data_IF_644403687170
#
_entry.id   IF_644403687170
#
_cell.length_a   1.000
_cell.length_b   1.000
_cell.length_c   1.000
_cell.angle_alpha   90.00
_cell.angle_beta   90.00
_cell.angle_gamma   90.00
#
_symmetry.space_group_name_H-M   'P 1'
#
loop_
_entity.id
_entity.type
_entity.pdbx_description
1 polymer ?
#
# COMPACT_ATOMS: atom_id res chain seq x y z
N UNK A 1 5.70 4.76 8.25
CA UNK A 1 5.41 3.65 7.98
C UNK A 1 6.51 3.16 6.76
N UNK A 2 7.28 1.83 6.51
CA UNK A 2 8.00 1.29 5.74
C UNK A 2 7.22 0.68 4.42
N UNK A 3 7.71 1.06 3.38
CA UNK A 3 7.00 0.03 2.22
C UNK A 3 7.83 -1.16 2.23
N UNK A 4 6.39 -2.27 1.79
CA UNK A 4 6.72 -3.62 1.51
C UNK A 4 6.27 -3.88 0.51
N UNK A 5 6.77 -5.31 0.01
CA UNK A 5 6.34 -6.28 -0.74
C UNK A 5 4.85 -6.50 -0.82
N UNK A 6 3.86 -6.23 -1.66
CA UNK A 6 2.61 -6.90 -1.40
C UNK A 6 2.85 -8.62 -1.11
N UNK A 7 1.44 -9.29 0.00
CA UNK A 7 2.22 -10.82 0.19
C UNK A 7 1.77 -11.77 -0.81
N UNK A 8 0.81 -11.22 -1.52
CA UNK A 8 0.21 -12.33 -2.45
C UNK A 8 -0.22 -11.31 -3.91
N UNK A 9 -0.59 -12.49 -4.82
CA UNK A 9 -0.87 -12.14 -6.05
C UNK A 9 -2.35 -11.46 -6.39
N UNK A 10 -3.48 -12.62 -5.72
CA UNK A 10 -4.42 -12.01 -5.51
C UNK A 10 -5.24 -10.24 -5.26
N UNK A 11 -3.79 -10.08 -3.59
CA UNK A 11 -4.00 -8.67 -3.08
C UNK A 11 -3.63 -7.61 -4.21
N UNK A 12 -2.48 -8.15 -5.37
CA UNK A 12 -2.04 -7.24 -6.45
C UNK A 12 -2.87 -6.64 -7.25
N UNK A 13 -4.13 -7.46 -7.50
CA UNK A 13 -4.92 -7.35 -8.59
C UNK A 13 -6.25 -6.25 -7.92
N UNK A 14 -6.10 -6.14 -6.84
CA UNK A 14 -6.78 -5.28 -6.11
C UNK A 14 -6.56 -3.42 -5.90
N UNK A 15 -5.38 -3.03 -6.44
CA UNK A 15 -5.23 -2.01 -6.55
C UNK A 15 -4.89 -1.04 -5.14
N UNK A 16 -5.28 -2.23 -4.07
CA UNK A 16 -5.23 -1.30 -2.93
C UNK A 16 -3.81 -1.38 -2.12
N UNK A 17 -4.18 -0.28 -1.24
CA UNK A 17 -2.32 -0.80 -0.18
C UNK A 17 -2.88 -1.32 0.70
N UNK A 18 -1.83 -2.58 1.06
CA UNK A 18 -2.00 -3.70 1.80
C UNK A 18 -1.11 -3.10 3.46
N UNK A 19 -1.99 -3.29 4.30
CA UNK A 19 -1.90 -2.91 5.51
C UNK A 19 -1.72 -3.66 6.50
N UNK A 20 -1.20 -4.38 7.67
CA UNK A 20 -1.77 -4.65 8.90
C UNK A 20 -2.72 -4.32 9.47
N UNK A 21 -3.94 -4.88 9.89
CA UNK A 21 -5.27 -4.56 11.10
C UNK A 21 -4.83 -3.76 11.92
N UNK A 22 -4.10 -4.36 12.36
CA UNK A 22 -3.22 -3.24 13.94
C UNK A 22 -3.23 -2.04 13.48
N UNK A 23 -2.24 -1.48 12.28
CA UNK A 23 -2.16 0.15 11.59
C UNK A 23 -3.28 0.75 11.35
N UNK A 24 -3.95 0.27 10.42
CA UNK A 24 -4.92 0.73 9.35
C UNK A 24 -6.64 0.06 9.05
N UNK A 25 -7.58 0.31 8.92
CA UNK A 25 -8.55 -0.62 8.99
C UNK A 25 -8.88 -0.39 7.07
N UNK A 26 -8.96 -1.55 6.64
CA UNK A 26 -9.88 -1.41 5.58
C UNK A 26 -10.80 -0.84 5.10
N UNK A 27 -10.66 -0.36 3.55
CA UNK A 27 -11.92 1.26 3.31
C UNK A 27 -11.20 2.31 3.82
N UNK A 28 -10.45 2.38 4.15
CA UNK A 28 -9.87 3.73 4.46
C UNK A 28 -9.17 4.39 3.46
N UNK A 29 -8.60 5.63 3.17
CA UNK A 29 -8.06 5.89 2.17
C UNK A 29 -6.78 6.08 2.61
N UNK A 30 -5.49 6.01 2.02
CA UNK A 30 -4.24 6.82 2.25
C UNK A 30 -3.57 7.71 1.68
N UNK A 31 -2.76 8.85 2.01
CA UNK A 31 -2.06 9.36 1.15
C UNK A 31 -0.54 9.28 1.32
N UNK A 32 0.13 8.28 0.06
CA UNK A 32 1.16 8.14 0.24
C UNK A 32 2.19 9.08 -0.11
N UNK A 33 3.40 10.34 -0.18
CA UNK A 33 4.00 10.69 -0.52
C UNK A 33 5.36 10.46 -0.95
N UNK A 34 5.73 10.34 -1.57
CA UNK A 34 7.08 9.80 -2.91
C UNK A 34 7.55 10.76 -2.38
N UNK A 35 7.55 12.51 -3.00
CA UNK A 35 8.50 13.09 -2.67
C UNK A 35 7.51 14.81 -2.06
N UNK A 36 7.83 16.02 -2.12
CA UNK A 36 6.91 16.66 -1.58
C UNK A 36 5.80 17.24 -2.83
N UNK A 37 6.20 16.97 -3.97
CA UNK A 37 5.21 17.29 -4.58
C UNK A 37 4.54 15.85 -5.32
N UNK A 38 4.96 15.04 -5.17
CA UNK A 38 3.90 13.84 -5.72
C UNK A 38 3.56 12.98 -4.77
N UNK A 39 1.96 12.73 -4.69
CA UNK A 39 1.49 12.43 -3.87
C UNK A 39 0.33 11.10 -4.61
N UNK A 40 -0.21 10.55 -4.13
CA UNK A 40 -0.66 9.00 -4.55
C UNK A 40 -1.91 9.10 -3.13
N UNK A 41 -2.84 8.96 -3.54
CA UNK A 41 -4.24 8.12 -2.69
C UNK A 41 -4.40 6.52 -2.86
N UNK A 42 -4.38 5.75 -2.32
CA UNK A 42 -4.88 4.24 -2.30
C UNK A 42 -5.90 4.09 -0.94
N UNK A 43 -6.55 2.85 -1.36
CA UNK A 43 -7.98 2.64 -1.00
C UNK A 43 -6.77 1.62 0.18
N UNK A 44 -6.96 1.22 1.19
CA UNK A 44 -6.36 0.41 2.23
C UNK A 44 -7.01 -1.10 2.22
N UNK A 45 -6.55 -2.16 2.27
CA UNK A 45 -6.85 -3.77 2.34
C UNK A 45 -6.17 -4.30 3.46
N UNK A 46 -6.59 -4.55 4.42
CA UNK A 46 -5.98 -5.36 5.71
C UNK A 46 -5.44 -7.02 5.48
N UNK A 47 -4.39 -7.35 5.69
CA UNK A 47 -4.22 -8.31 5.48
C UNK A 47 -2.64 -8.97 6.65
N UNK A 48 -3.09 -10.23 7.23
CA UNK A 48 -2.62 -10.70 8.61
C UNK A 48 -0.90 -10.69 8.71
N UNK A 49 -0.88 -11.12 7.20
CA UNK A 49 0.79 -11.48 6.96
C UNK A 49 1.59 -10.15 6.82
N UNK A 50 0.50 -8.90 6.39
CA UNK A 50 1.99 -7.66 6.92
C UNK A 50 2.51 -7.26 7.99
N UNK A 51 3.58 -7.15 7.84
CA UNK A 51 4.09 -6.75 9.27
C UNK A 51 3.74 -5.35 9.83
N UNK A 52 3.33 -5.25 10.57
CA UNK A 52 2.78 -3.80 11.76
C UNK A 52 3.72 -3.07 11.54
N UNK A 53 3.26 -1.78 10.88
CA UNK A 53 4.30 -0.54 11.08
C UNK A 53 4.37 -0.27 9.24
N UNK A 54 4.51 -1.54 8.40
CA UNK A 54 4.67 -1.60 6.95
C UNK A 54 3.26 -1.54 6.30
N UNK A 55 3.74 -0.56 5.07
CA UNK A 55 2.44 -0.99 3.87
C UNK A 55 3.05 -1.32 2.85
N UNK A 56 2.53 -2.84 2.16
CA UNK A 56 2.36 -3.24 1.29
C UNK A 56 2.32 -2.71 -0.16
N UNK A 57 2.79 -2.72 -0.80
CA UNK A 57 2.66 -2.55 -2.74
C UNK A 57 2.64 -3.42 -3.38
N UNK A 58 1.95 -3.87 -4.48
CA UNK A 58 2.27 -4.24 -5.80
C UNK A 58 3.54 -3.48 -6.40
N UNK A 59 4.12 -4.81 -7.44
CA UNK A 59 4.65 -3.95 -8.39
C UNK A 59 4.10 -2.85 -9.31
N UNK A 60 3.05 -3.19 -9.76
CA UNK A 60 2.22 -2.07 -10.65
C UNK A 60 2.16 -0.75 -9.43
N UNK A 61 1.82 -1.11 -8.60
CA UNK A 61 1.82 0.41 -7.87
C UNK A 61 3.66 1.16 -7.68
N UNK A 62 4.07 0.27 -7.37
CA UNK A 62 5.34 0.78 -7.02
C UNK A 62 5.61 1.52 -8.20
N UNK A 63 5.72 0.78 -9.33
CA UNK A 63 6.29 1.26 -10.68
C UNK A 63 5.53 2.75 -11.12
N UNK A 64 3.84 2.41 -11.21
CA UNK A 64 3.36 3.95 -10.75
C UNK A 64 3.70 5.54 -10.33
N UNK A 65 3.85 4.54 -9.12
CA UNK A 65 4.77 5.81 -7.95
C UNK A 65 6.15 6.28 -8.32
N UNK A 66 6.51 5.66 -9.26
CA UNK A 66 8.28 6.16 -9.16
C UNK A 66 8.40 6.55 -10.68
N UNK A 67 7.38 6.58 -11.88
CA UNK A 67 7.24 6.97 -12.74
C UNK A 67 6.91 8.59 -13.25
N UNK A 68 6.00 8.85 -12.20
CA UNK A 68 5.58 10.36 -12.30
C UNK A 68 6.71 11.07 -11.38
#
# INVERSE_FOLDING_TARGET
MQAARCPTDDLSLTNCAVANEKDLQSGQHVTVKTTPTHKYIFTVKTHHSVVPGTIAFSLPQVRGCLED
#
